data_IF_282057825754
#
_entry.id   IF_282057825754
#
_cell.length_a   1.000
_cell.length_b   1.000
_cell.length_c   1.000
_cell.angle_alpha   90.00
_cell.angle_beta   90.00
_cell.angle_gamma   90.00
#
_symmetry.space_group_name_H-M   'P 1'
#
loop_
_entity.id
_entity.type
_entity.pdbx_description
1 polymer ?
#
# COMPACT_ATOMS: atom_id res chain seq x y z
N UNK A 1 12.36 16.85 -42.04
CA UNK A 1 12.30 16.26 -40.21
C UNK A 1 11.27 16.88 -40.12
N UNK A 2 10.37 18.11 -39.98
CA UNK A 2 9.44 18.23 -39.88
C UNK A 2 7.97 17.68 -40.89
N UNK A 3 8.29 17.13 -42.04
CA UNK A 3 7.31 16.32 -42.75
C UNK A 3 7.16 14.55 -42.44
N UNK A 4 8.48 13.71 -41.84
CA UNK A 4 8.54 12.85 -41.13
C UNK A 4 7.88 13.15 -40.23
N UNK A 5 7.39 13.50 -39.08
CA UNK A 5 7.27 13.64 -37.62
C UNK A 5 5.10 14.23 -38.02
N UNK A 6 4.95 14.65 -39.30
CA UNK A 6 3.63 15.07 -39.66
C UNK A 6 3.25 13.69 -40.40
N UNK A 7 3.82 13.22 -40.94
CA UNK A 7 3.45 11.85 -41.85
C UNK A 7 3.48 10.69 -40.87
N UNK A 8 4.26 10.67 -39.72
CA UNK A 8 4.29 9.58 -38.55
C UNK A 8 3.54 9.66 -37.41
N UNK A 9 2.91 11.13 -37.17
CA UNK A 9 1.98 11.46 -36.05
C UNK A 9 1.20 10.18 -35.47
N UNK A 10 0.58 9.63 -35.71
CA UNK A 10 -0.16 8.69 -35.26
C UNK A 10 0.36 7.63 -35.14
N UNK A 11 1.37 7.31 -35.86
CA UNK A 11 2.43 5.84 -35.01
C UNK A 11 2.97 6.51 -34.30
N UNK A 12 3.76 7.52 -33.67
CA UNK A 12 3.98 8.16 -32.82
C UNK A 12 3.37 8.47 -31.58
N UNK A 13 1.90 8.80 -31.20
CA UNK A 13 1.19 9.31 -30.40
C UNK A 13 0.93 7.53 -29.95
N UNK A 14 0.76 6.03 -30.99
CA UNK A 14 0.17 4.98 -30.68
C UNK A 14 1.66 4.63 -29.90
N UNK A 15 2.57 4.75 -30.46
CA UNK A 15 3.50 4.33 -29.76
C UNK A 15 3.96 4.68 -28.23
N UNK A 16 3.57 5.90 -28.04
CA UNK A 16 3.65 6.53 -26.49
C UNK A 16 2.43 6.23 -25.35
N UNK A 17 1.44 6.11 -26.79
CA UNK A 17 0.46 5.51 -25.67
C UNK A 17 0.10 4.33 -25.27
N UNK A 18 1.13 3.39 -25.82
CA UNK A 18 1.24 2.11 -25.83
C UNK A 18 2.44 1.62 -24.43
N UNK A 19 3.32 2.66 -24.36
CA UNK A 19 4.49 2.57 -23.52
C UNK A 19 3.67 3.39 -22.26
N UNK A 20 3.24 4.23 -21.99
CA UNK A 20 2.58 4.46 -21.11
C UNK A 20 1.78 3.62 -20.20
N UNK A 21 1.09 2.38 -20.98
CA UNK A 21 -0.06 1.78 -20.63
C UNK A 21 0.63 0.30 -20.29
N UNK A 22 1.83 0.21 -20.77
CA UNK A 22 2.52 -0.82 -20.64
C UNK A 22 3.66 -0.67 -19.29
N UNK A 23 3.93 0.81 -18.64
CA UNK A 23 4.39 1.23 -17.73
C UNK A 23 4.13 1.12 -16.26
N UNK A 24 2.50 1.68 -16.43
CA UNK A 24 1.65 2.48 -15.58
C UNK A 24 1.56 1.74 -14.54
N UNK A 25 1.63 0.55 -14.60
CA UNK A 25 1.14 -0.52 -13.27
C UNK A 25 2.58 -0.37 -12.92
N UNK A 26 4.07 -0.75 -13.14
CA UNK A 26 5.07 -0.25 -12.61
C UNK A 26 5.36 1.12 -11.84
N UNK A 27 4.48 2.06 -12.03
CA UNK A 27 4.86 3.25 -11.42
C UNK A 27 3.78 3.43 -10.43
N UNK A 28 2.28 2.96 -10.61
CA UNK A 28 1.13 3.22 -9.86
C UNK A 28 1.70 2.13 -8.74
N UNK A 29 2.32 1.06 -8.82
CA UNK A 29 2.83 0.42 -7.43
C UNK A 29 3.98 0.90 -6.66
N UNK A 30 4.50 1.33 -7.37
CA UNK A 30 5.72 2.13 -6.54
C UNK A 30 5.41 3.11 -6.03
N UNK A 31 4.42 4.18 -6.31
CA UNK A 31 3.63 5.02 -5.54
C UNK A 31 3.03 4.34 -4.44
N UNK A 32 1.98 3.23 -4.24
CA UNK A 32 1.54 2.74 -2.98
C UNK A 32 2.38 2.14 -2.35
N UNK A 33 4.15 1.72 -2.37
CA UNK A 33 4.47 0.97 -1.60
C UNK A 33 5.31 2.36 -0.43
N UNK A 34 5.40 1.58 0.41
CA UNK A 34 6.79 2.48 1.46
C UNK A 34 7.58 1.71 2.27
N UNK A 35 8.90 1.96 2.25
CA UNK A 35 9.61 1.43 2.90
C UNK A 35 9.53 1.16 4.52
N UNK A 36 10.33 0.57 5.22
CA UNK A 36 10.31 0.92 7.09
C UNK A 36 10.63 2.34 7.74
N UNK A 37 11.54 2.44 6.91
CA UNK A 37 11.72 4.06 7.20
C UNK A 37 10.91 5.37 6.92
N UNK A 38 9.93 5.41 5.94
CA UNK A 38 9.06 5.89 5.26
C UNK A 38 7.79 5.73 6.24
N UNK A 39 7.66 4.60 6.35
CA UNK A 39 6.60 3.95 7.05
C UNK A 39 6.67 4.42 8.57
N UNK A 40 7.67 4.66 9.17
CA UNK A 40 7.85 4.92 10.69
C UNK A 40 7.57 6.44 10.40
N UNK A 41 8.21 6.93 9.47
CA UNK A 41 8.18 8.54 9.25
C UNK A 41 6.49 9.11 9.06
N UNK A 42 5.71 8.28 8.48
CA UNK A 42 4.15 8.55 8.22
C UNK A 42 3.40 8.16 9.80
N UNK A 43 3.97 7.27 10.59
CA UNK A 43 3.28 6.85 11.79
C UNK A 43 3.80 8.11 12.51
N UNK A 44 5.00 8.61 13.02
CA UNK A 44 5.26 9.65 13.85
C UNK A 44 4.90 11.31 13.91
N UNK A 45 4.90 11.41 12.24
CA UNK A 45 4.66 12.78 12.14
C UNK A 45 3.68 13.33 11.45
N UNK A 46 2.66 11.87 10.99
CA UNK A 46 1.36 12.39 10.27
C UNK A 46 0.35 11.54 10.92
N UNK A 47 0.62 10.83 12.28
CA UNK A 47 -0.34 10.41 12.65
C UNK A 47 -0.63 8.81 12.01
N UNK A 48 0.08 8.25 11.52
CA UNK A 48 -0.63 6.90 10.28
C UNK A 48 -1.05 6.11 11.55
N UNK A 49 -2.02 5.35 10.29
CA UNK A 49 -2.75 4.13 11.66
C UNK A 49 -1.57 2.87 10.54
N UNK A 50 -1.21 2.01 11.40
CA UNK A 50 -0.95 0.58 11.05
C UNK A 50 -1.94 0.03 10.99
N UNK A 51 -2.36 -1.11 9.82
CA UNK A 51 -3.48 -2.14 9.80
C UNK A 51 -2.77 -3.17 9.49
N UNK A 52 -3.10 -4.10 10.38
CA UNK A 52 -2.55 -5.27 10.39
C UNK A 52 -3.62 -6.10 9.81
N UNK A 53 -3.55 -6.72 8.37
CA UNK A 53 -4.45 -7.68 7.82
C UNK A 53 -3.84 -9.20 7.41
N UNK A 54 -2.96 -9.57 8.32
CA UNK A 54 -2.50 -10.79 8.49
C UNK A 54 -3.64 -11.65 9.25
N UNK A 55 -3.64 -13.24 9.36
CA UNK A 55 -4.41 -13.85 10.31
C UNK A 55 -3.87 -13.76 11.92
N UNK A 56 -4.80 -13.77 12.49
CA UNK A 56 -4.96 -13.78 13.82
C UNK A 56 -3.87 -14.34 14.91
N UNK A 57 -3.28 -15.87 14.57
CA UNK A 57 -2.29 -16.58 14.67
C UNK A 57 -1.13 -15.52 14.35
N UNK A 58 -1.15 -14.98 13.49
CA UNK A 58 0.34 -14.17 12.96
C UNK A 58 0.34 -13.04 13.75
N UNK A 59 -0.61 -12.16 13.33
CA UNK A 59 -1.04 -11.19 14.78
C UNK A 59 -0.51 -11.29 16.02
N UNK A 60 -0.68 -12.39 16.69
CA UNK A 60 -0.62 -12.74 18.12
C UNK A 60 1.52 -13.17 18.01
N UNK A 61 1.76 -13.85 17.71
CA UNK A 61 2.69 -14.40 17.61
C UNK A 61 3.79 -13.21 17.74
N UNK A 62 3.54 -11.48 16.98
CA UNK A 62 4.20 -10.49 17.07
C UNK A 62 3.46 -9.65 16.02
N UNK A 63 3.19 -8.35 16.64
CA UNK A 63 2.64 -7.42 15.65
C UNK A 63 3.72 -5.56 15.94
N UNK A 64 3.27 -4.89 14.89
CA UNK A 64 3.67 -3.46 15.24
C UNK A 64 2.52 -2.99 16.54
N UNK A 65 3.78 -2.57 17.35
CA UNK A 65 2.81 -1.91 18.42
C UNK A 65 1.80 -0.58 17.79
N UNK A 66 0.59 -0.76 18.78
CA UNK A 66 -0.61 0.18 18.58
C UNK A 66 -1.22 0.01 16.89
N UNK A 67 -0.60 -1.23 16.48
CA UNK A 67 -1.28 -1.50 15.33
C UNK A 67 -3.02 -1.87 15.38
N UNK A 68 -3.40 -1.35 14.45
CA UNK A 68 -5.06 -2.30 14.36
C UNK A 68 -4.67 -3.65 13.91
N UNK A 69 -5.76 -4.48 14.40
CA UNK A 69 -5.49 -5.56 13.53
C UNK A 69 -7.02 -6.16 12.91
N UNK A 70 -7.30 -6.22 11.19
CA UNK A 70 -8.09 -6.80 10.81
C UNK A 70 -8.06 -7.52 9.69
N UNK A 71 -8.13 -8.88 10.07
CA UNK A 71 -7.64 -9.93 8.77
C UNK A 71 -8.63 -9.34 7.12
N UNK A 72 -7.70 -9.43 6.58
CA UNK A 72 -8.22 -9.24 4.97
C UNK A 72 -9.46 -9.69 4.76
N UNK A 73 -9.84 -10.87 5.12
CA UNK A 73 -11.23 -11.34 4.68
C UNK A 73 -12.44 -10.67 5.98
N UNK A 74 -12.25 -10.18 6.70
CA UNK A 74 -12.75 -9.28 7.42
C UNK A 74 -13.19 -8.10 7.35
N UNK A 75 -11.97 -7.37 6.64
CA UNK A 75 -11.67 -6.20 6.09
C UNK A 75 -13.05 -5.22 5.72
N UNK A 76 -13.68 -5.87 4.85
CA UNK A 76 -14.69 -5.56 4.08
C UNK A 76 -16.11 -5.16 4.84
N UNK A 77 -16.37 -6.28 5.85
CA UNK A 77 -17.11 -5.92 7.09
C UNK A 77 -17.10 -4.91 8.21
N UNK A 78 -15.72 -4.85 8.26
CA UNK A 78 -15.06 -4.16 9.36
C UNK A 78 -14.81 -2.62 9.02
N UNK A 79 -14.66 -2.04 8.12
CA UNK A 79 -14.16 -0.56 7.55
C UNK A 79 -14.72 0.26 8.27
N UNK A 80 -16.03 0.25 8.66
CA UNK A 80 -16.57 1.82 9.67
C UNK A 80 -15.51 1.85 10.86
N UNK A 81 -14.32 0.94 11.81
CA UNK A 81 -14.38 1.12 12.27
C UNK A 81 -13.12 2.29 12.14
N UNK A 82 -12.47 2.15 10.94
CA UNK A 82 -11.54 2.75 10.10
C UNK A 82 -11.59 4.57 9.68
N UNK A 83 -13.33 4.87 10.07
CA UNK A 83 -13.55 5.97 9.16
C UNK A 83 -13.22 7.22 9.65
N UNK A 84 -12.68 7.15 10.99
CA UNK A 84 -11.97 8.43 12.00
C UNK A 84 -10.11 8.18 11.12
N UNK A 85 -9.97 7.45 10.25
CA UNK A 85 -8.64 7.74 9.82
C UNK A 85 -8.53 7.59 8.43
N UNK A 86 -9.53 7.90 7.50
CA UNK A 86 -10.18 8.33 6.31
C UNK A 86 -9.10 9.12 5.75
N UNK A 87 -8.95 10.36 6.15
CA UNK A 87 -7.50 11.63 6.11
C UNK A 87 -6.27 11.60 6.44
N UNK A 88 -6.14 10.24 7.76
CA UNK A 88 -4.83 10.10 7.85
C UNK A 88 -3.88 8.91 7.34
N UNK A 89 -2.81 8.73 6.90
CA UNK A 89 -2.44 7.66 6.78
C UNK A 89 -2.81 6.19 6.63
N UNK A 90 -2.58 5.01 5.85
CA UNK A 90 -2.97 3.96 6.57
C UNK A 90 -1.67 2.96 5.73
N UNK A 91 -0.97 2.40 6.80
CA UNK A 91 -0.16 1.64 6.88
C UNK A 91 -0.30 0.17 6.57
N UNK A 92 -0.61 -0.62 5.52
CA UNK A 92 -1.24 -2.32 5.32
C UNK A 92 -0.12 -2.73 5.68
N UNK A 93 -0.42 -4.12 6.39
CA UNK A 93 0.88 -4.79 6.60
C UNK A 93 0.55 -6.20 6.42
N UNK A 94 1.13 -6.97 5.81
CA UNK A 94 0.84 -8.38 5.08
C UNK A 94 2.19 -9.42 6.05
N UNK A 95 2.11 -10.23 5.63
CA UNK A 95 3.10 -11.04 6.07
C UNK A 95 4.67 -10.72 5.05
N UNK A 96 4.75 -11.31 3.79
CA UNK A 96 5.87 -11.03 3.35
C UNK A 96 5.52 -11.01 2.05
N UNK A 97 4.39 -10.67 1.20
CA UNK A 97 3.81 -10.57 -0.23
C UNK A 97 2.88 -9.84 -0.40
N UNK A 98 3.05 -8.89 -1.91
CA UNK A 98 2.57 -7.98 -1.93
C UNK A 98 0.98 -8.42 -2.48
N UNK A 99 0.78 -9.57 -2.73
CA UNK A 99 -0.67 -10.17 -3.22
C UNK A 99 -2.03 -9.80 -2.46
N UNK A 100 -1.65 -9.90 -1.26
CA UNK A 100 -2.76 -10.17 -0.11
C UNK A 100 -2.98 -8.38 0.79
N UNK A 101 -2.41 -7.48 0.00
CA UNK A 101 -3.03 -5.95 0.31
C UNK A 101 -3.18 -5.38 -0.69
N UNK A 102 -3.18 -6.06 -1.91
CA UNK A 102 -3.75 -4.80 -3.15
C UNK A 102 -5.30 -4.96 -2.87
N UNK A 103 -6.46 -6.35 -2.83
CA UNK A 103 -7.54 -6.08 -2.44
C UNK A 103 -8.06 -5.45 -0.97
N UNK A 104 -7.04 -5.65 -0.04
CA UNK A 104 -7.31 -4.35 1.07
C UNK A 104 -7.03 -2.84 0.82
N UNK A 105 -6.24 -2.95 0.22
CA UNK A 105 -6.00 -1.48 -0.45
C UNK A 105 -6.99 -0.63 -1.12
N UNK A 106 -7.32 -1.80 -2.30
CA UNK A 106 -8.64 -1.43 -3.16
C UNK A 106 -9.63 -1.17 -2.48
N UNK A 107 -10.28 -1.66 -1.34
CA UNK A 107 -11.15 -1.51 -0.53
C UNK A 107 -11.26 -0.13 0.29
N UNK A 108 -9.80 0.01 0.68
CA UNK A 108 -10.00 1.29 1.34
C UNK A 108 -9.93 2.50 0.53
N UNK A 109 -9.49 2.56 -0.52
CA UNK A 109 -9.65 3.79 -1.86
C UNK A 109 -10.82 4.00 -2.00
N UNK A 110 -11.38 2.67 -2.35
CA UNK A 110 -13.20 2.85 -2.52
C UNK A 110 -13.88 3.87 -1.85
N UNK A 111 -13.51 3.51 -0.16
CA UNK A 111 -14.64 4.35 0.98
C UNK A 111 -13.37 5.31 1.38
N UNK A 112 -12.55 6.43 0.53
CA UNK A 112 -12.50 7.43 0.75
C UNK A 112 -11.02 7.40 1.28
N UNK A 113 -10.68 6.40 1.96
CA UNK A 113 -8.73 6.85 1.77
C UNK A 113 -8.37 7.56 1.21
N UNK A 114 -7.52 8.44 1.27
CA UNK A 114 -6.58 9.33 0.23
C UNK A 114 -5.38 8.61 0.74
N UNK A 115 -4.52 8.73 1.50
CA UNK A 115 -3.47 7.91 1.68
C UNK A 115 -3.13 6.78 2.30
N UNK A 116 -3.52 5.88 0.89
CA UNK A 116 -3.49 3.54 1.72
C UNK A 116 -2.10 3.55 0.87
N UNK A 117 -1.09 2.87 2.23
CA UNK A 117 0.45 2.81 1.28
C UNK A 117 0.47 1.45 1.73
N UNK A 118 1.52 0.33 1.01
CA UNK A 118 1.74 -0.89 1.81
C UNK A 118 2.91 -0.52 2.28
N UNK A 119 3.36 -1.37 2.78
CA UNK A 119 4.99 -2.05 3.53
C UNK A 119 5.46 -2.97 2.75
N UNK A 120 6.44 -2.42 2.24
CA UNK A 120 7.35 -2.86 1.58
C UNK A 120 7.73 -4.07 1.87
N UNK A 121 7.95 -5.53 1.71
CA UNK A 121 8.05 -6.11 2.39
C UNK A 121 7.62 -6.63 3.75
N UNK A 122 6.13 -6.46 4.19
CA UNK A 122 5.29 -6.47 4.78
C UNK A 122 5.81 -6.77 6.14
N UNK A 123 5.40 -8.00 7.42
CA UNK A 123 5.89 -7.80 8.88
C UNK A 123 7.25 -7.87 8.81
N UNK A 124 8.00 -8.97 7.83
CA UNK A 124 9.40 -9.66 7.78
C UNK A 124 10.55 -8.54 7.58
N UNK A 125 9.69 -7.81 6.63
CA UNK A 125 10.42 -6.10 6.65
C UNK A 125 10.84 -5.52 7.68
N UNK A 126 9.58 -5.60 8.69
CA UNK A 126 9.85 -4.26 9.76
C UNK A 126 10.58 -5.35 10.63
N UNK A 127 10.22 -6.50 11.01
CA UNK A 127 11.24 -7.59 11.74
C UNK A 127 13.18 -7.03 11.29
N UNK A 128 12.82 -7.59 10.23
CA UNK A 128 14.74 -7.36 9.79
C UNK A 128 15.10 -5.75 10.36
N UNK A 129 14.45 -4.79 10.36
CA UNK A 129 14.79 -3.12 10.29
C UNK A 129 15.07 -3.51 11.72
N UNK A 130 14.76 -4.25 12.53
CA UNK A 130 14.86 -4.23 14.13
C UNK A 130 13.71 -3.32 14.65
N UNK A 131 12.75 -2.88 13.83
CA UNK A 131 12.00 -2.29 15.02
C UNK A 131 11.07 -3.20 16.08
N UNK A 132 10.38 -1.91 16.91
CA UNK A 132 9.64 -2.62 17.82
C UNK A 132 8.47 -3.51 17.44
N UNK A 133 8.19 -4.63 18.15
CA UNK A 133 7.73 -6.16 17.68
C UNK A 133 6.63 -6.03 19.17
N UNK A 134 5.11 -6.43 19.51
CA UNK A 134 5.36 -6.59 20.92
C UNK A 134 4.72 -8.07 20.12
N UNK A 135 4.13 -8.95 21.34
CA UNK A 135 3.74 -9.94 21.19
C UNK A 135 2.06 -10.12 22.30
N UNK A 136 1.70 -10.62 21.90
CA UNK A 136 0.39 -10.95 22.98
C UNK A 136 0.07 -12.47 22.58
#
# INVERSE_FOLDING_TARGET
VSSFLQNNIMLIVAALASGILLLWPLVSRRGKEVDTMAAVQLINYKEGLVLDVREGSEYESGHVPNSKHIPADKLEQRLQELDKFKDKPVILIHRSGANTTGKAGFLLRNQGFQHVHNLAGGFDAWQQANLPVIKK
#
